data_IF_688680805454
#
_entry.id   IF_688680805454
#
_cell.length_a   1.000
_cell.length_b   1.000
_cell.length_c   1.000
_cell.angle_alpha   90.00
_cell.angle_beta   90.00
_cell.angle_gamma   90.00
#
_symmetry.space_group_name_H-M   'P 1'
#
loop_
_entity.id
_entity.type
_entity.pdbx_description
1 polymer ?
#
# COMPACT_ATOMS: atom_id res chain seq x y z
N UNK A 1 0.68 3.45 8.40
CA UNK A 1 -0.78 3.36 7.30
C UNK A 1 -1.53 2.30 7.69
N UNK A 2 -1.09 1.08 7.30
CA UNK A 2 -2.08 -0.46 7.35
C UNK A 2 -1.99 -0.77 8.86
N UNK A 3 -0.75 -0.42 9.68
CA UNK A 3 -0.74 -0.72 11.51
C UNK A 3 -2.28 0.16 11.59
N UNK A 4 -1.67 1.59 11.78
CA UNK A 4 -2.65 2.27 11.78
C UNK A 4 -3.95 1.91 11.13
N UNK A 5 -4.50 2.01 10.10
CA UNK A 5 -5.78 1.70 9.52
C UNK A 5 -6.62 0.58 11.27
N UNK A 6 -5.63 -0.53 11.19
CA UNK A 6 -5.94 -1.53 11.64
C UNK A 6 -6.25 -1.59 13.48
N UNK A 7 -5.64 -0.46 13.71
CA UNK A 7 -5.83 0.54 15.25
C UNK A 7 -7.03 0.75 15.34
N UNK A 8 -7.20 1.73 14.14
CA UNK A 8 -8.42 2.30 14.06
C UNK A 8 -9.83 1.60 13.85
N UNK A 9 -9.65 0.44 13.22
CA UNK A 9 -10.65 -0.44 12.91
C UNK A 9 -10.95 -1.43 14.69
N UNK A 10 -10.14 -1.35 14.84
CA UNK A 10 -10.03 -2.04 16.47
C UNK A 10 -11.25 -1.05 17.31
N UNK A 11 -10.48 0.09 17.09
CA UNK A 11 -11.36 1.43 17.76
C UNK A 11 -12.46 1.14 17.53
N UNK A 12 -12.83 1.14 16.58
CA UNK A 12 -14.07 1.74 16.01
C UNK A 12 -15.23 0.57 16.04
N UNK A 13 -14.24 -0.93 16.30
CA UNK A 13 -15.10 -2.10 16.64
C UNK A 13 -15.92 -2.34 18.41
N UNK A 14 -14.91 -1.61 18.49
CA UNK A 14 -14.80 -1.33 20.11
C UNK A 14 -15.84 -0.47 20.83
N UNK A 15 -16.24 0.89 20.12
CA UNK A 15 -17.09 2.02 20.00
C UNK A 15 -18.88 1.45 19.37
N UNK A 16 -18.40 0.63 18.55
CA UNK A 16 -19.49 -0.01 18.11
C UNK A 16 -20.27 -0.71 19.45
N UNK A 17 -19.66 -2.02 20.10
CA UNK A 17 -20.39 -2.47 20.41
C UNK A 17 -20.53 -1.65 22.16
N UNK A 18 -19.81 -0.83 22.39
CA UNK A 18 -20.47 0.02 23.72
C UNK A 18 -21.52 0.99 23.45
N UNK A 19 -21.46 1.05 22.12
CA UNK A 19 -22.21 1.76 21.26
C UNK A 19 -24.33 1.07 21.41
N UNK A 20 -24.00 0.08 20.68
CA UNK A 20 -25.15 -1.76 20.98
C UNK A 20 -25.49 -1.39 22.55
N UNK A 21 -24.14 -1.77 23.72
CA UNK A 21 -24.26 -1.84 24.98
C UNK A 21 -25.39 -1.45 25.24
N UNK A 22 -25.08 0.28 25.03
CA UNK A 22 -25.93 1.41 25.66
C UNK A 22 -27.29 1.25 25.11
N UNK A 23 -27.54 1.20 23.91
CA UNK A 23 -29.05 0.97 23.07
C UNK A 23 -29.68 -0.08 23.96
N UNK A 24 -29.09 -1.48 24.33
CA UNK A 24 -29.67 -2.75 25.17
C UNK A 24 -30.23 -2.09 26.63
N UNK A 25 -28.55 -1.21 27.25
CA UNK A 25 -29.44 -0.36 28.34
C UNK A 25 -30.11 0.77 28.50
N UNK A 26 -30.72 0.99 27.50
CA UNK A 26 -31.94 2.10 26.83
C UNK A 26 -31.06 3.33 27.46
N UNK A 27 -29.77 3.74 27.65
CA UNK A 27 -28.66 4.78 27.53
C UNK A 27 -28.49 5.67 26.40
N UNK A 28 -29.93 6.14 26.11
CA UNK A 28 -29.82 7.32 24.97
C UNK A 28 -29.02 8.01 24.46
N UNK A 29 -28.45 8.73 25.30
CA UNK A 29 -27.53 9.86 24.96
C UNK A 29 -25.98 9.10 24.93
N UNK A 30 -25.67 7.79 25.89
CA UNK A 30 -24.93 7.24 25.39
C UNK A 30 -24.32 6.90 24.05
N UNK A 31 -25.35 6.45 23.93
CA UNK A 31 -25.40 5.35 22.46
C UNK A 31 -25.27 6.62 21.35
N UNK A 32 -26.09 7.53 21.65
CA UNK A 32 -25.54 9.06 20.73
C UNK A 32 -24.12 9.45 20.51
N UNK A 33 -23.86 9.91 21.44
CA UNK A 33 -22.52 9.97 21.44
C UNK A 33 -20.97 8.82 21.01
N UNK A 34 -21.53 7.50 21.75
CA UNK A 34 -20.77 6.56 20.51
C UNK A 34 -20.98 6.19 19.07
N UNK A 35 -21.90 6.31 18.78
CA UNK A 35 -22.11 6.68 16.97
C UNK A 35 -21.81 7.93 16.64
N UNK A 36 -21.77 9.27 17.27
CA UNK A 36 -20.92 9.97 16.93
C UNK A 36 -19.58 9.68 16.98
N UNK A 37 -18.93 9.46 18.15
CA UNK A 37 -17.31 8.80 17.68
C UNK A 37 -17.16 7.99 17.00
N UNK A 38 -17.92 6.88 16.32
CA UNK A 38 -17.98 6.06 15.19
C UNK A 38 -17.99 6.66 14.19
N UNK A 39 -19.14 7.71 14.02
CA UNK A 39 -19.18 8.10 12.46
C UNK A 39 -17.55 9.42 11.86
N UNK A 40 -17.19 9.38 13.33
CA UNK A 40 -15.66 10.46 13.26
C UNK A 40 -14.46 9.21 13.12
N UNK A 41 -14.45 8.26 13.26
CA UNK A 41 -13.22 7.27 13.12
C UNK A 41 -14.21 6.71 11.64
N UNK A 42 -15.06 6.31 11.28
CA UNK A 42 -15.83 6.16 10.04
C UNK A 42 -15.04 6.85 8.96
N UNK A 43 -14.99 8.11 8.87
CA UNK A 43 -14.26 9.08 8.14
C UNK A 43 -12.93 9.53 8.22
N UNK A 44 -12.12 8.98 9.33
CA UNK A 44 -10.57 9.08 9.23
C UNK A 44 -10.47 7.68 8.32
N UNK A 45 -11.07 6.85 8.84
CA UNK A 45 -10.89 5.09 8.07
C UNK A 45 -11.14 5.43 6.23
N UNK A 46 -12.45 6.48 5.79
CA UNK A 46 -12.53 6.32 4.65
C UNK A 46 -11.26 7.36 3.73
N UNK A 47 -10.53 8.34 4.88
CA UNK A 47 -9.69 9.35 4.00
C UNK A 47 -8.50 8.07 4.31
N UNK A 48 -7.86 7.24 5.25
CA UNK A 48 -6.74 6.23 5.03
C UNK A 48 -6.66 5.62 4.37
N UNK A 49 -8.17 5.05 3.77
CA UNK A 49 -8.41 3.99 2.81
C UNK A 49 -8.04 4.52 1.32
N UNK A 50 -8.69 5.89 1.10
CA UNK A 50 -8.16 6.51 0.12
C UNK A 50 -6.47 6.99 -0.39
N UNK A 51 -5.82 7.36 0.49
CA UNK A 51 -4.24 7.59 1.01
C UNK A 51 -3.56 6.09 0.31
N UNK A 52 -4.50 5.11 1.17
CA UNK A 52 -3.80 3.78 0.65
C UNK A 52 -4.53 3.37 -0.64
N UNK A 53 -5.36 3.44 -1.17
CA UNK A 53 -5.71 3.38 -2.87
C UNK A 53 -4.40 3.83 -3.63
N UNK A 54 -4.36 4.96 -3.43
CA UNK A 54 -3.41 6.03 -4.14
C UNK A 54 -1.97 5.97 -3.97
N UNK A 55 -1.50 5.53 -2.79
CA UNK A 55 -0.06 4.85 -2.55
C UNK A 55 0.23 3.42 -3.24
N UNK A 56 -1.06 2.75 -2.98
CA UNK A 56 -1.10 1.22 -3.91
C UNK A 56 -1.31 1.27 -5.70
N UNK A 57 -1.96 2.12 -6.19
CA UNK A 57 -2.02 2.71 -7.62
C UNK A 57 -0.59 3.10 -8.33
N UNK A 58 -0.05 4.08 -7.36
CA UNK A 58 1.18 4.76 -7.82
C UNK A 58 2.08 3.90 -7.90
N UNK A 59 2.25 2.86 -6.83
CA UNK A 59 3.42 1.51 -6.62
C UNK A 59 3.56 0.66 -8.00
N UNK A 60 2.07 0.30 -8.11
CA UNK A 60 1.91 -0.88 -8.73
C UNK A 60 2.35 0.10 -10.53
N UNK A 61 2.01 0.95 -10.54
CA UNK A 61 2.35 1.94 -11.96
C UNK A 61 3.86 2.47 -12.06
N UNK A 62 4.77 2.47 -10.95
CA UNK A 62 6.02 1.96 -11.05
C UNK A 62 6.61 1.29 -10.64
N UNK A 63 6.21 -0.01 -10.19
CA UNK A 63 6.34 -1.51 -10.61
C UNK A 63 6.51 -1.26 -12.33
N UNK A 64 5.13 -1.43 -12.66
CA UNK A 64 4.74 -1.57 -14.40
C UNK A 64 6.36 -0.83 -15.52
N UNK A 65 6.22 0.02 -14.72
CA UNK A 65 7.26 1.06 -15.52
C UNK A 65 8.80 0.73 -15.45
N UNK A 66 9.23 0.32 -14.27
CA UNK A 66 10.27 -0.31 -14.08
C UNK A 66 10.57 -2.08 -14.88
N UNK A 67 9.42 -2.80 -14.74
CA UNK A 67 9.28 -3.75 -15.72
C UNK A 67 9.40 -3.86 -17.13
N UNK A 68 9.19 -2.46 -17.47
CA UNK A 68 8.95 -2.02 -18.73
C UNK A 68 10.44 -2.18 -19.81
N UNK A 69 11.00 -0.93 -18.33
CA UNK A 69 12.70 -0.28 -18.67
C UNK A 69 13.86 -1.80 -18.34
N UNK A 70 13.45 -2.73 -18.08
CA UNK A 70 14.14 -3.89 -17.94
C UNK A 70 13.95 -4.82 -19.00
N UNK A 71 12.68 -4.87 -19.81
CA UNK A 71 12.32 -5.28 -20.98
C UNK A 71 12.75 -4.87 -21.90
N UNK A 72 12.60 -3.60 -22.04
CA UNK A 72 13.16 -2.72 -23.51
C UNK A 72 14.93 -2.89 -22.84
N UNK A 73 15.62 -2.82 -22.13
CA UNK A 73 17.09 -3.03 -22.45
C UNK A 73 16.93 -4.64 -22.64
N UNK A 74 16.30 -5.54 -22.17
CA UNK A 74 16.54 -7.02 -22.68
C UNK A 74 16.58 -7.41 -23.78
N UNK A 75 15.64 -6.35 -24.89
CA UNK A 75 15.22 -6.53 -25.95
C UNK A 75 16.49 -5.88 -26.86
N UNK A 76 17.47 -5.39 -26.18
CA UNK A 76 19.19 -4.84 -26.93
C UNK A 76 19.66 -6.38 -26.70
N UNK A 77 19.48 -6.88 -26.35
CA UNK A 77 20.37 -7.99 -26.46
C UNK A 77 19.34 -9.18 -27.18
N UNK A 78 20.57 -10.12 -27.06
CA UNK A 78 19.92 -11.75 -27.74
C UNK A 78 20.30 -12.71 -27.10
N UNK A 79 19.16 -13.57 -26.89
CA UNK A 79 19.55 -14.80 -26.33
C UNK A 79 19.87 -15.29 -25.18
N UNK A 80 21.01 -15.95 -24.89
CA UNK A 80 21.76 -16.16 -23.48
C UNK A 80 21.65 -14.74 -22.34
N UNK A 81 22.08 -13.43 -23.46
CA UNK A 81 22.28 -12.40 -22.97
C UNK A 81 21.61 -11.02 -22.52
N UNK A 82 19.97 -12.04 -23.30
CA UNK A 82 18.25 -11.35 -22.51
C UNK A 82 18.32 -11.80 -21.45
N UNK A 83 18.33 -12.86 -21.38
CA UNK A 83 17.98 -13.53 -20.16
C UNK A 83 18.95 -13.47 -18.86
N UNK A 84 20.14 -13.32 -19.28
CA UNK A 84 21.00 -13.26 -18.08
C UNK A 84 20.70 -11.61 -17.36
N UNK A 85 20.36 -10.22 -18.13
CA UNK A 85 20.06 -8.97 -17.44
C UNK A 85 19.01 -9.06 -16.77
N UNK A 86 17.81 -9.52 -17.52
CA UNK A 86 16.59 -9.72 -16.57
C UNK A 86 16.72 -10.76 -15.09
N UNK A 87 17.47 -11.18 -15.10
CA UNK A 87 17.72 -11.94 -13.49
C UNK A 87 18.89 -10.70 -13.42
N UNK A 88 20.15 -10.50 -13.68
CA UNK A 88 21.00 -9.23 -12.71
C UNK A 88 19.97 -8.38 -12.44
N UNK A 89 18.96 -7.50 -12.90
CA UNK A 89 18.30 -6.66 -12.63
C UNK A 89 17.24 -6.89 -11.62
N UNK A 90 16.57 -8.01 -11.61
CA UNK A 90 15.71 -8.88 -10.45
C UNK A 90 16.41 -9.06 -9.02
N UNK A 91 17.79 -9.69 -9.42
CA UNK A 91 18.88 -9.76 -8.43
C UNK A 91 18.98 -8.64 -8.00
N UNK A 92 19.30 -7.35 -8.82
CA UNK A 92 19.89 -6.09 -7.50
C UNK A 92 18.76 -5.66 -7.47
N UNK A 93 17.23 -5.80 -7.67
CA UNK A 93 16.32 -5.19 -7.14
C UNK A 93 15.73 -5.53 -5.72
N UNK A 94 15.98 -6.97 -5.65
CA UNK A 94 16.20 -7.66 -4.48
C UNK A 94 16.79 -7.60 -3.29
N UNK A 95 18.02 -7.27 -3.90
CA UNK A 95 18.96 -6.77 -2.69
C UNK A 95 18.92 -4.97 -2.61
N UNK A 96 18.21 -4.63 -3.19
CA UNK A 96 18.00 -2.87 -3.16
C UNK A 96 19.11 -2.41 -3.40
N UNK A 97 19.78 -2.74 -4.24
CA UNK A 97 21.20 -1.97 -5.11
C UNK A 97 20.80 -1.33 -6.34
N UNK A 98 20.38 -0.19 -6.04
CA UNK A 98 20.00 0.51 -7.28
C UNK A 98 20.78 1.20 -8.24
N UNK A 99 22.04 1.53 -7.77
CA UNK A 99 23.04 1.59 -8.19
C UNK A 99 23.92 0.75 -9.26
N UNK A 100 23.64 -0.72 -9.15
CA UNK A 100 23.73 -1.56 -9.62
C UNK A 100 23.09 -2.25 -10.91
N UNK A 101 21.42 -1.85 -10.26
CA UNK A 101 19.96 -1.72 -11.77
C UNK A 101 20.76 -0.54 -12.65
N UNK A 102 20.88 0.69 -12.19
CA UNK A 102 21.23 1.43 -13.20
C UNK A 102 22.46 1.43 -14.16
N UNK A 103 23.39 0.61 -13.00
CA UNK A 103 24.94 0.39 -14.82
C UNK A 103 24.18 -0.58 -15.08
N UNK A 104 23.26 -1.73 -15.17
CA UNK A 104 23.26 -2.71 -15.99
C UNK A 104 22.41 -2.06 -17.11
N UNK A 105 21.56 -1.25 -16.29
CA UNK A 105 20.70 -0.85 -17.75
C UNK A 105 21.39 0.56 -18.69
N UNK A 106 22.78 0.58 -18.25
CA UNK A 106 23.56 1.62 -19.36
C UNK A 106 22.72 3.02 -18.70
N UNK A 107 22.13 3.41 -17.64
CA UNK A 107 21.70 4.66 -17.33
C UNK A 107 22.62 5.86 -16.80
N UNK A 108 23.62 5.62 -17.33
CA UNK A 108 24.71 6.50 -16.63
C UNK A 108 25.83 7.22 -18.03
N UNK A 109 24.60 7.23 -19.50
CA UNK A 109 24.97 8.38 -20.55
C UNK A 109 24.14 9.37 -20.29
#
# INVERSE_FOLDING_TARGET
LSADMSEQISIAKSVLLHGEDSRVLEDWDKMKEHYKQLSSLNDTLLSLQNVRLGNSAHLSDLLKRINRIIQNASNLKVGKHRSALIRACRSAIAAGNTASVRKLLDLDG
#
